data_IF_378355018735
#
_entry.id   IF_378355018735
#
_cell.length_a   1.000
_cell.length_b   1.000
_cell.length_c   1.000
_cell.angle_alpha   90.00
_cell.angle_beta   90.00
_cell.angle_gamma   90.00
#
_symmetry.space_group_name_H-M   'P 1'
#
loop_
_entity.id
_entity.type
_entity.pdbx_description
1 polymer ?
#
# COMPACT_ATOMS: atom_id res chain seq x y z
N UNK A 1 -86.82 -50.63 9.50
CA UNK A 1 -84.82 -49.50 9.82
C UNK A 1 -84.93 -48.38 10.20
N UNK A 2 -84.44 -48.05 11.12
CA UNK A 2 -84.65 -46.39 12.22
C UNK A 2 -83.88 -45.48 10.86
N UNK A 3 -84.85 -44.40 10.85
CA UNK A 3 -83.75 -43.15 10.16
C UNK A 3 -82.86 -42.49 10.87
N UNK A 4 -83.11 -42.97 12.55
CA UNK A 4 -81.99 -42.14 13.62
C UNK A 4 -80.87 -43.11 13.48
N UNK A 5 -80.42 -44.52 12.82
CA UNK A 5 -79.35 -45.25 12.52
C UNK A 5 -78.97 -45.08 11.36
N UNK A 6 -79.57 -44.14 10.03
CA UNK A 6 -79.04 -44.00 9.01
C UNK A 6 -78.31 -42.91 8.71
N UNK A 7 -79.05 -41.84 9.75
CA UNK A 7 -78.05 -40.76 10.16
C UNK A 7 -77.21 -40.74 10.84
N UNK A 8 -76.72 -41.73 11.85
CA UNK A 8 -75.72 -41.94 12.90
C UNK A 8 -74.42 -42.64 11.30
N UNK A 9 -74.41 -43.47 10.73
CA UNK A 9 -74.01 -44.24 10.24
C UNK A 9 -73.43 -43.48 8.63
N UNK A 10 -74.55 -42.49 8.08
CA UNK A 10 -73.74 -41.61 7.38
C UNK A 10 -73.42 -40.58 8.09
N UNK A 11 -72.79 -39.89 8.97
CA UNK A 11 -71.99 -39.02 9.96
C UNK A 11 -71.02 -39.61 10.18
N UNK A 12 -70.55 -41.22 10.82
CA UNK A 12 -69.63 -41.92 11.07
C UNK A 12 -68.66 -42.17 9.61
N UNK A 13 -69.41 -42.41 8.47
CA UNK A 13 -68.66 -42.39 7.47
C UNK A 13 -68.35 -40.55 6.91
N UNK A 14 -68.96 -39.81 6.42
CA UNK A 14 -68.35 -38.53 6.72
C UNK A 14 -67.41 -38.20 7.33
N UNK A 15 -67.12 -38.18 8.99
CA UNK A 15 -65.76 -38.47 9.41
C UNK A 15 -65.10 -38.87 8.75
N UNK A 16 -65.09 -40.14 9.09
CA UNK A 16 -64.36 -41.17 8.12
C UNK A 16 -64.01 -40.62 6.80
N UNK A 17 -64.30 -40.40 6.36
CA UNK A 17 -64.18 -39.55 5.17
C UNK A 17 -63.38 -38.60 4.84
N UNK A 18 -63.77 -37.38 5.75
CA UNK A 18 -62.63 -36.36 5.92
C UNK A 18 -61.46 -36.85 6.74
N UNK A 19 -61.71 -37.76 7.70
CA UNK A 19 -60.47 -38.28 8.47
C UNK A 19 -59.04 -38.85 7.35
N UNK A 20 -59.90 -39.85 6.41
CA UNK A 20 -59.12 -40.23 4.89
C UNK A 20 -58.92 -39.17 4.53
N UNK A 21 -59.30 -38.37 3.87
CA UNK A 21 -59.17 -37.48 3.41
C UNK A 21 -57.99 -36.08 3.66
N UNK A 22 -57.85 -36.04 4.94
CA UNK A 22 -56.77 -35.25 5.90
C UNK A 22 -55.44 -36.31 6.27
N UNK A 23 -55.57 -37.51 6.41
CA UNK A 23 -54.50 -38.47 6.25
C UNK A 23 -53.83 -38.99 4.92
N UNK A 24 -54.77 -38.95 3.52
CA UNK A 24 -54.09 -38.61 2.05
C UNK A 24 -53.76 -37.39 1.60
N UNK A 25 -53.86 -36.62 2.36
CA UNK A 25 -53.16 -34.84 1.88
C UNK A 25 -51.72 -34.91 2.73
N UNK A 26 -51.27 -36.09 3.34
CA UNK A 26 -50.17 -35.58 4.08
C UNK A 26 -49.11 -35.00 2.59
N UNK A 27 -48.68 -33.54 3.12
CA UNK A 27 -47.70 -33.04 2.26
C UNK A 27 -46.97 -34.06 1.66
N UNK A 28 -46.65 -34.35 0.26
CA UNK A 28 -45.19 -35.46 -0.34
C UNK A 28 -44.44 -34.51 -0.12
N UNK A 29 -43.41 -34.85 0.90
CA UNK A 29 -41.70 -33.78 1.25
C UNK A 29 -40.94 -34.93 0.32
N UNK A 30 -39.99 -34.51 -0.73
CA UNK A 30 -38.86 -34.87 -0.86
C UNK A 30 -38.01 -34.58 0.16
N UNK A 31 -37.33 -35.20 0.46
CA UNK A 31 -36.01 -35.72 1.20
C UNK A 31 -34.93 -35.82 0.19
N UNK A 32 -34.49 -34.87 0.11
CA UNK A 32 -32.77 -34.62 -0.54
C UNK A 32 -31.25 -34.52 0.31
N UNK A 33 -30.86 -35.79 0.31
CA UNK A 33 -29.41 -36.05 0.57
C UNK A 33 -28.47 -34.77 0.66
N UNK A 34 -28.16 -34.07 1.68
CA UNK A 34 -27.10 -32.55 1.24
C UNK A 34 -25.89 -32.97 2.50
N UNK A 35 -24.69 -31.99 2.04
CA UNK A 35 -23.81 -32.23 3.16
C UNK A 35 -23.41 -30.88 3.75
N UNK A 36 -23.27 -30.88 4.92
CA UNK A 36 -22.31 -29.64 5.31
C UNK A 36 -21.27 -29.09 4.90
N UNK A 37 -21.10 -28.05 4.26
CA UNK A 37 -19.89 -27.75 3.88
C UNK A 37 -19.34 -26.15 4.92
N UNK A 38 -18.16 -25.86 3.86
CA UNK A 38 -17.78 -24.13 4.21
C UNK A 38 -16.53 -23.73 3.33
N UNK A 39 -16.40 -22.29 3.22
CA UNK A 39 -15.41 -22.51 2.53
C UNK A 39 -13.76 -22.52 3.37
N UNK A 40 -13.15 -23.50 2.77
CA UNK A 40 -11.89 -23.63 2.92
C UNK A 40 -10.82 -22.33 2.86
N UNK A 41 -10.68 -21.85 3.78
CA UNK A 41 -9.51 -20.75 3.71
C UNK A 41 -7.54 -21.50 3.68
N UNK A 42 -6.65 -21.84 3.02
CA UNK A 42 -5.90 -22.66 2.95
C UNK A 42 -4.86 -21.02 3.13
N UNK A 43 -3.85 -21.43 4.33
CA UNK A 43 -3.31 -20.28 4.57
C UNK A 43 -1.77 -20.97 3.67
N UNK A 44 -0.66 -20.26 3.23
CA UNK A 44 0.07 -20.53 2.31
C UNK A 44 1.20 -19.37 2.50
N UNK A 45 2.21 -19.43 2.64
CA UNK A 45 3.57 -18.89 2.72
C UNK A 45 4.18 -17.99 1.69
N UNK A 46 4.10 -16.48 1.55
CA UNK A 46 4.37 -15.58 0.17
C UNK A 46 5.53 -15.80 -0.22
N UNK A 47 6.80 -16.24 0.97
CA UNK A 47 8.44 -16.36 0.50
C UNK A 47 8.46 -17.90 0.90
N UNK A 48 9.76 -18.45 -0.14
CA UNK A 48 10.11 -19.91 0.13
C UNK A 48 10.36 -20.12 1.41
N UNK A 49 10.76 -21.30 2.26
CA UNK A 49 11.36 -21.36 3.17
C UNK A 49 11.22 -22.37 4.10
N UNK A 50 12.14 -22.56 5.31
CA UNK A 50 12.64 -23.60 6.09
C UNK A 50 11.00 -23.37 7.59
N UNK A 51 9.96 -24.31 7.39
CA UNK A 51 9.45 -24.32 8.64
C UNK A 51 10.30 -24.59 10.34
N UNK A 52 10.51 -23.42 10.48
CA UNK A 52 10.90 -23.25 12.14
C UNK A 52 9.90 -23.55 13.04
N UNK A 53 9.01 -23.05 13.42
CA UNK A 53 8.13 -23.29 14.20
C UNK A 53 6.97 -23.65 13.33
N UNK A 54 6.09 -24.21 14.15
CA UNK A 54 4.47 -24.62 13.56
C UNK A 54 3.71 -24.14 15.32
N UNK A 55 2.83 -22.99 16.03
CA UNK A 55 2.12 -22.81 16.91
C UNK A 55 0.97 -23.33 16.79
N UNK A 56 0.60 -23.98 16.12
CA UNK A 56 -1.19 -23.85 16.21
C UNK A 56 -0.86 -26.06 15.64
N UNK A 57 -1.95 -26.63 16.27
CA UNK A 57 -2.75 -28.21 16.12
C UNK A 57 -3.78 -28.18 15.51
N UNK A 58 -4.06 -29.26 14.75
CA UNK A 58 -5.76 -29.44 14.13
C UNK A 58 -6.89 -29.62 15.26
N UNK A 59 -7.65 -29.04 14.79
CA UNK A 59 -8.60 -28.40 15.95
C UNK A 59 -8.70 -27.32 16.89
N UNK A 60 -7.16 -26.61 16.88
CA UNK A 60 -6.83 -25.00 17.74
C UNK A 60 -8.03 -24.05 17.00
N UNK A 61 -8.93 -23.23 17.75
CA UNK A 61 -9.44 -22.32 17.54
C UNK A 61 -8.27 -20.61 17.04
N UNK A 62 -8.05 -19.95 16.08
CA UNK A 62 -7.42 -18.73 16.12
C UNK A 62 -8.09 -17.83 15.97
N UNK A 63 -7.37 -16.57 15.70
CA UNK A 63 -7.93 -15.61 15.73
C UNK A 63 -7.52 -14.86 14.34
N UNK A 64 -8.05 -14.08 13.73
CA UNK A 64 -7.60 -13.25 12.37
C UNK A 64 -6.28 -12.29 13.05
N UNK A 65 -5.30 -12.46 12.71
CA UNK A 65 -3.76 -11.86 12.55
C UNK A 65 -3.37 -13.01 13.28
N UNK A 66 -3.74 -13.88 14.21
CA UNK A 66 -2.82 -15.01 14.62
C UNK A 66 -1.90 -15.77 14.23
N UNK A 67 -0.97 -15.75 14.91
CA UNK A 67 0.54 -15.83 14.28
C UNK A 67 0.27 -17.61 14.13
N UNK A 68 0.63 -18.34 13.07
CA UNK A 68 0.18 -19.65 13.16
C UNK A 68 1.70 -20.49 12.79
N UNK A 69 2.23 -20.02 11.99
CA UNK A 69 4.02 -20.73 11.99
C UNK A 69 4.85 -19.16 11.31
N UNK A 70 6.42 -19.94 11.97
CA UNK A 70 7.30 -18.88 11.20
C UNK A 70 8.20 -19.83 10.64
N UNK A 71 8.74 -19.48 9.43
CA UNK A 71 9.47 -19.66 8.30
C UNK A 71 10.87 -19.38 9.12
N UNK A 72 12.21 -20.34 8.75
CA UNK A 72 13.45 -19.84 9.15
C UNK A 72 14.23 -18.38 8.43
N UNK A 73 14.31 -17.40 9.29
CA UNK A 73 14.27 -15.84 9.00
C UNK A 73 16.09 -15.74 7.94
N UNK A 74 16.52 -16.70 7.94
CA UNK A 74 18.21 -16.22 7.52
C UNK A 74 18.69 -15.38 7.01
N UNK A 75 18.27 -15.98 5.91
CA UNK A 75 18.53 -14.90 4.33
C UNK A 75 17.91 -14.21 4.36
N UNK A 76 16.59 -13.98 4.61
CA UNK A 76 16.10 -12.30 4.97
C UNK A 76 16.31 -11.50 5.85
N UNK A 77 16.61 -11.98 6.77
CA UNK A 77 16.75 -11.10 8.13
C UNK A 77 18.87 -10.71 7.38
N UNK A 78 19.49 -11.57 7.04
CA UNK A 78 20.64 -10.99 6.73
C UNK A 78 20.71 -9.96 5.24
N UNK A 79 19.68 -9.99 4.56
CA UNK A 79 19.22 -9.11 3.54
C UNK A 79 18.65 -7.88 4.29
N UNK A 80 17.95 -7.69 5.35
CA UNK A 80 17.42 -6.80 5.79
C UNK A 80 18.44 -5.92 6.19
N UNK A 81 19.61 -6.70 6.91
CA UNK A 81 20.52 -5.93 7.22
C UNK A 81 21.71 -5.08 6.66
N UNK A 82 22.09 -5.82 5.60
CA UNK A 82 22.39 -5.53 4.83
C UNK A 82 21.76 -4.08 3.72
N UNK A 83 20.62 -4.01 3.35
CA UNK A 83 19.63 -3.47 2.95
C UNK A 83 19.62 -1.67 3.97
N UNK A 84 19.73 -2.39 5.34
CA UNK A 84 19.53 -1.25 6.64
C UNK A 84 20.44 0.01 6.53
N UNK A 85 21.86 -1.31 6.47
CA UNK A 85 23.13 -0.55 6.46
C UNK A 85 23.64 -0.07 5.46
N UNK A 86 23.14 -0.30 4.64
CA UNK A 86 23.01 0.57 2.80
C UNK A 86 22.53 1.84 3.17
N UNK A 87 21.43 1.98 3.56
CA UNK A 87 20.59 2.67 3.91
C UNK A 87 21.48 4.00 4.56
N UNK A 88 21.63 3.63 5.93
CA UNK A 88 22.42 4.45 6.76
C UNK A 88 23.59 5.13 6.00
N UNK A 89 24.42 4.43 5.01
CA UNK A 89 25.49 4.97 4.74
C UNK A 89 24.98 5.73 3.92
N UNK A 90 23.88 5.88 3.02
CA UNK A 90 23.26 7.09 1.75
C UNK A 90 22.99 8.17 3.15
N UNK A 91 22.54 7.90 3.75
CA UNK A 91 22.43 9.02 4.84
C UNK A 91 23.52 9.82 5.46
N UNK A 92 24.48 9.13 5.62
CA UNK A 92 25.90 9.74 5.97
C UNK A 92 26.05 10.68 4.93
N UNK A 93 26.25 10.19 3.51
CA UNK A 93 26.66 10.71 2.05
C UNK A 93 25.95 12.22 2.38
N UNK A 94 24.64 12.08 2.44
CA UNK A 94 23.75 13.46 2.31
C UNK A 94 24.16 14.49 3.47
N UNK A 95 24.50 14.11 4.62
CA UNK A 95 25.18 14.69 6.16
C UNK A 95 26.71 15.13 4.99
N UNK A 96 27.02 14.23 4.54
CA UNK A 96 28.23 14.74 3.94
C UNK A 96 28.49 16.00 3.10
N UNK A 97 27.42 15.68 2.17
CA UNK A 97 26.75 16.41 0.86
C UNK A 97 26.08 17.77 1.40
N UNK A 98 25.81 18.14 2.54
CA UNK A 98 25.02 19.08 3.80
C UNK A 98 25.65 20.12 4.02
N UNK A 99 27.57 19.20 4.27
CA UNK A 99 28.17 20.20 5.24
C UNK A 99 29.07 20.32 3.79
N UNK A 100 29.32 20.31 3.11
CA UNK A 100 30.01 20.88 1.72
C UNK A 100 29.17 21.62 0.88
N UNK A 101 28.00 21.43 0.75
CA UNK A 101 27.31 22.84 0.86
C UNK A 101 27.37 23.92 1.08
N UNK A 102 27.01 23.88 2.72
CA UNK A 102 27.18 24.86 3.87
C UNK A 102 29.02 25.70 4.11
N UNK A 103 29.94 24.87 3.89
CA UNK A 103 30.87 25.68 3.51
C UNK A 103 31.33 26.37 2.53
N UNK A 104 30.72 25.70 1.18
CA UNK A 104 30.93 26.40 0.02
C UNK A 104 29.95 27.94 -0.04
N UNK A 105 28.75 27.58 0.20
CA UNK A 105 28.02 28.91 0.73
C UNK A 105 28.84 29.61 1.81
N UNK A 106 29.05 29.85 2.43
CA UNK A 106 29.77 30.67 2.93
C UNK A 106 30.99 30.92 2.98
N UNK A 107 32.24 30.17 1.88
CA UNK A 107 33.13 31.12 1.40
C UNK A 107 32.83 31.69 0.06
N UNK A 108 31.90 30.94 -0.60
CA UNK A 108 31.38 32.14 -1.92
C UNK A 108 30.66 33.36 -1.42
N UNK A 109 29.85 33.79 -0.44
CA UNK A 109 29.04 34.75 0.08
C UNK A 109 30.44 35.82 1.13
N UNK A 110 31.63 35.03 1.24
CA UNK A 110 32.51 35.87 2.06
C UNK A 110 33.39 36.47 1.07
N UNK A 111 33.53 35.95 -0.12
CA UNK A 111 34.78 36.19 -1.46
C UNK A 111 34.02 37.17 -2.09
N UNK A 112 32.35 37.36 -2.17
CA UNK A 112 31.80 37.92 -2.97
C UNK A 112 31.49 39.88 -2.03
N UNK A 113 31.34 39.34 -0.69
CA UNK A 113 31.60 40.27 0.50
C UNK A 113 33.25 41.64 0.35
N UNK A 114 34.20 40.37 0.50
CA UNK A 114 35.41 41.14 -0.14
C UNK A 114 35.54 41.93 -1.17
N UNK A 115 34.92 40.89 -2.22
CA UNK A 115 35.49 41.89 -3.67
C UNK A 115 34.91 43.11 -4.00
N UNK A 116 33.28 43.18 -3.12
CA UNK A 116 32.39 44.55 -3.22
C UNK A 116 32.92 45.56 -2.18
N UNK A 117 33.42 44.99 -0.79
CA UNK A 117 34.39 46.34 -0.47
C UNK A 117 35.27 46.89 -0.97
N UNK A 118 36.05 45.89 -1.54
CA UNK A 118 37.38 46.44 -2.31
C UNK A 118 37.01 47.04 -3.60
N UNK A 119 35.60 47.13 -3.98
CA UNK A 119 35.37 47.75 -4.93
C UNK A 119 34.85 49.17 -4.97
N UNK A 120 33.77 49.00 -3.51
CA UNK A 120 33.77 50.73 -2.80
C UNK A 120 34.87 51.31 -2.65
N UNK A 121 35.68 50.89 -1.99
CA UNK A 121 36.61 51.53 -1.65
C UNK A 121 38.10 52.20 -2.92
N UNK A 122 37.50 51.51 -4.17
CA UNK A 122 38.30 51.71 -5.31
C UNK A 122 37.51 52.73 -6.19
N UNK A 123 36.30 52.98 -5.57
CA UNK A 123 35.24 53.61 -6.42
C UNK A 123 35.56 55.13 -5.50
N UNK A 124 35.78 54.80 -3.88
CA UNK A 124 36.04 55.98 -2.94
C UNK A 124 36.88 56.86 -3.84
N UNK A 125 38.04 56.32 -4.04
CA UNK A 125 39.63 56.71 -4.33
C UNK A 125 39.54 57.40 -5.98
N UNK A 126 38.89 56.58 -6.35
CA UNK A 126 38.53 57.25 -7.82
C UNK A 126 37.18 58.68 -8.06
N UNK A 127 36.62 58.50 -7.19
CA UNK A 127 35.88 60.35 -6.56
C UNK A 127 36.55 61.36 -6.32
N UNK A 128 37.58 60.63 -5.00
CA UNK A 128 38.79 61.76 -4.76
C UNK A 128 39.21 62.47 -5.73
N UNK A 129 39.98 61.13 -6.62
CA UNK A 129 40.52 61.80 -7.75
C UNK A 129 40.42 62.76 -8.47
N UNK A 130 38.90 62.32 -8.84
CA UNK A 130 38.26 63.10 -9.54
C UNK A 130 37.69 64.60 -9.16
N UNK A 131 37.97 64.98 -7.87
CA UNK A 131 37.31 66.26 -7.26
C UNK A 131 38.66 67.18 -7.30
N UNK A 132 39.90 66.24 -6.92
CA UNK A 132 40.64 67.08 -7.18
C UNK A 132 41.19 67.19 -8.48
N UNK A 133 41.08 66.81 -9.58
CA UNK A 133 41.29 67.27 -10.54
C UNK A 133 40.37 68.20 -11.15
N UNK A 134 39.39 67.79 -10.72
CA UNK A 134 38.26 69.10 -10.91
C UNK A 134 38.85 70.24 -10.35
N UNK A 135 39.16 70.64 -9.18
CA UNK A 135 40.23 71.50 -8.49
C UNK A 135 41.23 71.96 -9.29
N UNK A 136 42.06 70.96 -9.46
CA UNK A 136 43.61 71.13 -10.27
C UNK A 136 43.08 72.06 -11.43
N UNK A 137 42.31 71.59 -12.21
CA UNK A 137 41.80 72.16 -14.06
C UNK A 137 41.10 74.08 -13.53
N UNK A 138 40.80 73.75 -12.37
CA UNK A 138 39.90 75.30 -11.96
C UNK A 138 40.99 76.12 -11.76
N UNK A 139 41.98 75.82 -11.45
CA UNK A 139 43.44 76.67 -10.84
C UNK A 139 44.38 76.83 -12.17
N UNK A 140 44.19 76.20 -13.29
CA UNK A 140 45.14 75.69 -14.51
C UNK A 140 44.24 76.81 -15.26
N UNK A 141 42.94 76.88 -15.33
CA UNK A 141 41.88 77.35 -16.26
C UNK A 141 42.19 79.15 -15.49
N UNK A 142 42.55 79.32 -14.26
CA UNK A 142 42.74 80.47 -13.84
C UNK A 142 43.96 81.05 -14.32
N UNK A 143 45.00 80.63 -14.16
CA UNK A 143 46.11 80.68 -14.59
C UNK A 143 46.29 81.20 -16.10
N UNK A 144 45.78 80.27 -17.11
CA UNK A 144 45.97 80.51 -18.35
C UNK A 144 44.89 81.66 -18.45
N UNK A 145 44.53 82.17 -17.81
CA UNK A 145 43.37 83.23 -18.31
C UNK A 145 44.32 84.87 -17.59
N UNK A 146 44.77 84.70 -16.91
CA UNK A 146 45.90 85.48 -16.25
C UNK A 146 46.89 85.51 -17.36
N UNK A 147 47.49 84.46 -17.30
CA UNK A 147 48.65 84.39 -18.42
C UNK A 147 48.63 85.79 -19.74
N UNK A 148 47.09 85.48 -20.41
CA UNK A 148 46.84 86.33 -21.55
C UNK A 148 47.06 87.90 -21.17
N UNK A 149 46.99 88.20 -20.49
CA UNK A 149 46.83 89.44 -19.69
C UNK A 149 48.46 90.11 -18.93
N UNK A 150 49.47 89.21 -18.48
CA UNK A 150 50.52 89.44 -18.83
C UNK A 150 50.64 89.27 -16.85
N UNK A 151 49.77 88.68 -15.99
CA UNK A 151 49.50 88.76 -15.19
C UNK A 151 49.83 87.72 -13.61
N UNK A 152 50.71 86.57 -14.47
CA UNK A 152 51.19 85.54 -14.28
C UNK A 152 52.58 84.90 -14.53
N UNK A 153 53.42 84.52 -13.54
CA UNK A 153 55.00 83.81 -14.16
C UNK A 153 55.02 82.55 -15.44
N UNK A 154 55.56 82.47 -16.01
CA UNK A 154 55.81 81.20 -16.97
C UNK A 154 55.94 80.08 -16.36
N UNK A 155 56.85 80.15 -15.94
CA UNK A 155 56.68 79.10 -14.15
C UNK A 155 55.77 78.60 -13.35
N UNK A 156 55.08 79.61 -13.23
CA UNK A 156 53.62 79.34 -12.18
C UNK A 156 52.51 78.58 -13.61
N UNK A 157 52.09 79.16 -14.27
CA UNK A 157 51.73 78.06 -15.53
C UNK A 157 51.81 77.20 -15.90
N UNK A 158 53.54 76.90 -15.94
CA UNK A 158 54.32 75.56 -16.59
C UNK A 158 54.00 74.67 -15.21
N UNK A 159 53.94 75.47 -14.11
CA UNK A 159 53.53 74.08 -12.89
C UNK A 159 52.24 73.80 -12.52
N UNK A 160 50.98 74.60 -12.99
CA UNK A 160 49.34 74.31 -12.92
C UNK A 160 49.54 73.38 -13.74
N UNK A 161 50.08 73.18 -15.49
CA UNK A 161 50.31 72.70 -16.52
C UNK A 161 50.69 70.77 -15.42
N UNK A 162 51.22 71.17 -15.24
CA UNK A 162 52.44 70.02 -14.84
C UNK A 162 51.08 69.41 -13.97
N UNK A 163 50.95 69.81 -12.77
CA UNK A 163 50.01 69.53 -12.01
C UNK A 163 49.02 69.44 -12.13
N UNK A 164 48.35 69.60 -13.21
CA UNK A 164 47.09 69.27 -14.18
C UNK A 164 47.17 68.16 -15.06
N UNK A 165 48.29 67.78 -15.44
CA UNK A 165 48.59 66.09 -16.36
C UNK A 165 49.19 65.05 -15.05
N UNK A 166 49.68 65.05 -13.93
CA UNK A 166 50.00 64.12 -13.22
C UNK A 166 48.32 63.80 -12.44
N UNK A 167 47.74 65.25 -12.05
CA UNK A 167 46.16 64.42 -11.67
C UNK A 167 45.05 63.42 -12.41
N UNK A 168 45.30 64.28 -14.09
CA UNK A 168 44.64 63.22 -14.87
C UNK A 168 45.31 61.86 -14.98
N UNK A 169 46.24 61.49 -14.76
CA UNK A 169 46.73 60.44 -15.12
C UNK A 169 46.62 59.43 -14.16
N UNK A 170 46.26 60.20 -12.54
CA UNK A 170 46.18 59.21 -11.36
C UNK A 170 44.82 59.11 -11.65
N UNK A 171 43.72 59.82 -12.58
CA UNK A 171 42.27 59.62 -12.54
C UNK A 171 42.39 58.50 -13.59
N UNK A 172 43.05 58.22 -14.18
CA UNK A 172 43.25 57.36 -15.05
C UNK A 172 43.66 56.12 -14.64
N UNK A 173 44.55 56.26 -13.75
CA UNK A 173 44.85 55.07 -13.08
C UNK A 173 44.24 54.35 -11.95
N UNK A 174 43.44 55.22 -11.34
CA UNK A 174 42.44 54.97 -10.32
C UNK A 174 41.07 54.61 -11.29
N UNK A 175 40.42 55.41 -12.21
CA UNK A 175 39.70 54.41 -13.48
C UNK A 175 39.94 52.60 -13.44
N UNK A 176 41.23 52.51 -13.63
CA UNK A 176 41.18 51.14 -14.22
C UNK A 176 41.27 50.49 -13.12
N UNK A 177 41.37 50.92 -11.66
CA UNK A 177 41.91 50.23 -10.45
C UNK A 177 40.07 49.81 -10.01
N UNK A 178 39.61 50.84 -10.39
CA UNK A 178 37.77 49.94 -10.61
C UNK A 178 37.75 49.36 -11.21
N UNK A 179 37.47 49.15 -13.04
CA UNK A 179 37.33 48.28 -13.98
C UNK A 179 37.93 46.86 -13.12
N UNK A 180 39.34 47.09 -13.18
CA UNK A 180 39.85 45.61 -12.10
C UNK A 180 38.93 45.17 -10.79
N UNK A 181 38.66 46.23 -10.37
CA UNK A 181 37.61 45.25 -9.08
C UNK A 181 36.64 45.14 -9.63
N UNK A 182 35.53 45.26 -10.33
CA UNK A 182 34.32 45.17 -11.10
C UNK A 182 34.77 43.75 -11.75
N UNK A 183 35.55 43.19 -12.30
CA UNK A 183 35.95 42.13 -12.88
C UNK A 183 36.09 41.51 -11.61
N UNK A 184 36.69 41.11 -10.56
CA UNK A 184 36.60 40.58 -9.03
C UNK A 184 35.55 40.29 -8.76
N UNK A 185 34.91 41.08 -8.77
CA UNK A 185 32.97 41.12 -8.23
C UNK A 185 32.71 40.44 -9.03
N UNK A 186 32.84 40.15 -10.44
CA UNK A 186 32.06 39.25 -11.45
C UNK A 186 32.92 37.70 -11.26
N UNK A 187 33.58 37.83 -11.47
CA UNK A 187 34.42 36.38 -10.93
C UNK A 187 34.29 35.97 -9.21
N UNK A 188 33.88 36.53 -8.02
CA UNK A 188 32.99 35.86 -7.08
C UNK A 188 31.55 35.54 -7.31
N UNK A 189 31.19 36.03 -7.97
CA UNK A 189 29.70 35.95 -8.30
C UNK A 189 29.84 34.51 -9.20
N UNK A 190 30.24 34.00 -10.22
CA UNK A 190 31.20 33.15 -10.95
C UNK A 190 30.99 32.02 -9.65
N UNK A 191 31.64 32.17 -8.78
CA UNK A 191 31.59 31.12 -8.08
C UNK A 191 30.08 30.86 -7.20
N UNK A 192 28.79 31.58 -7.20
CA UNK A 192 27.85 31.53 -6.70
C UNK A 192 27.41 29.99 -7.96
N UNK A 193 27.62 29.72 -9.11
CA UNK A 193 27.42 28.62 -9.80
C UNK A 193 28.16 27.08 -9.56
N UNK A 194 28.78 27.25 -8.79
CA UNK A 194 29.73 25.91 -7.67
C UNK A 194 28.94 25.98 -6.88
N UNK A 195 28.57 26.91 -5.73
CA UNK A 195 27.17 26.41 -4.88
C UNK A 195 26.09 25.81 -5.40
N UNK A 196 25.56 25.90 -7.22
CA UNK A 196 24.39 25.37 -7.30
C UNK A 196 24.57 23.74 -7.77
N UNK A 197 25.82 23.41 -8.08
CA UNK A 197 26.67 22.42 -8.39
C UNK A 197 26.26 21.45 -7.35
N UNK A 198 26.85 22.38 -6.14
CA UNK A 198 27.03 21.08 -4.52
C UNK A 198 25.24 21.35 -4.68
N UNK A 199 24.66 21.73 -4.53
CA UNK A 199 22.92 21.84 -4.58
C UNK A 199 22.40 21.21 -5.46
N UNK A 200 22.20 20.77 -6.58
CA UNK A 200 22.59 19.48 -7.06
C UNK A 200 23.01 18.51 -6.56
N UNK A 201 23.99 18.00 -6.18
CA UNK A 201 24.72 17.06 -5.77
C UNK A 201 24.12 16.77 -4.54
N UNK A 202 23.96 17.37 -3.55
CA UNK A 202 23.20 17.21 -2.21
C UNK A 202 21.47 16.53 -2.77
N UNK A 203 20.43 17.13 -3.96
CA UNK A 203 19.67 16.77 -4.29
C UNK A 203 20.12 15.25 -4.79
N UNK A 204 20.99 14.89 -5.64
CA UNK A 204 21.49 13.44 -5.98
C UNK A 204 21.13 12.48 -4.81
N UNK A 205 22.06 12.86 -3.60
CA UNK A 205 22.26 12.04 -2.69
C UNK A 205 21.17 11.70 -1.73
N UNK A 206 20.21 12.70 -1.79
CA UNK A 206 18.69 12.60 -1.21
C UNK A 206 18.21 11.60 -1.56
N UNK A 207 18.35 11.81 -3.13
CA UNK A 207 17.50 10.84 -3.88
C UNK A 207 17.86 9.26 -3.81
N UNK A 208 19.23 9.48 -3.98
CA UNK A 208 19.98 8.27 -3.41
C UNK A 208 19.86 7.31 -1.94
N UNK A 209 19.77 8.28 -0.72
CA UNK A 209 19.06 8.19 0.44
C UNK A 209 17.74 7.25 0.19
N UNK A 210 17.01 7.87 0.02
CA UNK A 210 15.19 7.73 -0.66
C UNK A 210 14.99 6.55 -1.34
N UNK A 211 15.73 5.84 -2.09
CA UNK A 211 16.04 4.80 -2.82
C UNK A 211 16.63 3.40 -1.78
N UNK A 212 17.51 3.77 -1.39
CA UNK A 212 18.34 2.59 -0.33
C UNK A 212 16.89 2.17 0.83
N UNK A 213 16.11 3.61 1.06
CA UNK A 213 15.33 3.52 2.23
C UNK A 213 14.02 2.76 1.75
N UNK A 214 13.99 2.97 0.64
CA UNK A 214 12.82 1.75 -0.27
C UNK A 214 13.36 0.38 -0.45
N UNK A 215 14.43 0.11 -0.57
CA UNK A 215 14.58 -1.43 -0.83
C UNK A 215 15.26 -1.52 0.69
N UNK A 216 15.65 -0.99 1.87
CA UNK A 216 15.43 -1.59 3.25
C UNK A 216 13.68 -2.16 3.44
N UNK A 217 12.66 -1.14 2.85
CA UNK A 217 11.25 -1.21 3.56
C UNK A 217 10.85 -2.60 2.51
N UNK A 218 11.25 -2.80 1.38
CA UNK A 218 10.98 -4.04 0.51
C UNK A 218 11.42 -5.25 1.78
N UNK A 219 12.82 -5.04 1.78
CA UNK A 219 13.29 -6.24 2.53
C UNK A 219 12.47 -6.77 3.84
N UNK A 220 11.93 -5.04 4.53
CA UNK A 220 11.26 -5.53 6.01
C UNK A 220 9.82 -6.20 5.56
N UNK A 221 9.66 -5.99 4.22
CA UNK A 221 8.25 -6.66 4.06
C UNK A 221 8.11 -8.03 3.77
N UNK A 222 9.12 -8.36 3.35
CA UNK A 222 9.77 -9.59 2.79
C UNK A 222 9.96 -10.52 3.83
N UNK A 223 10.98 -9.91 4.85
CA UNK A 223 11.24 -10.71 6.51
C UNK A 223 9.69 -10.78 7.17
N UNK A 224 8.72 -9.82 7.08
CA UNK A 224 7.38 -10.22 7.62
C UNK A 224 6.50 -10.99 7.13
N UNK A 225 6.62 -11.62 5.47
CA UNK A 225 6.30 -12.58 5.19
C UNK A 225 7.10 -14.06 5.35
N UNK A 226 7.93 -14.22 6.43
CA UNK A 226 8.45 -15.36 7.56
C UNK A 226 7.47 -15.53 8.84
N UNK A 227 6.53 -14.84 8.89
CA UNK A 227 5.60 -15.15 9.55
C UNK A 227 4.21 -15.26 9.14
N UNK A 228 3.80 -16.17 8.92
CA UNK A 228 2.36 -16.51 8.51
C UNK A 228 1.44 -16.85 9.54
N UNK A 229 0.32 -15.95 8.88
CA UNK A 229 -0.74 -15.58 10.21
C UNK A 229 -2.24 -15.98 9.65
N UNK A 230 -3.18 -15.83 10.21
CA UNK A 230 -4.15 -16.26 10.54
C UNK A 230 -5.14 -14.84 9.50
N UNK A 231 -5.51 -15.19 8.35
CA UNK A 231 -6.47 -13.80 7.50
C UNK A 231 -7.72 -14.27 8.23
N UNK A 232 -8.50 -14.88 8.86
CA UNK A 232 -9.73 -14.70 9.29
C UNK A 232 -9.67 -16.17 10.61
N UNK A 233 -10.50 -15.52 11.55
CA UNK A 233 -10.58 -16.75 12.90
C UNK A 233 -11.78 -17.38 12.42
N UNK A 234 -11.18 -19.25 12.78
CA UNK A 234 -11.70 -20.43 12.80
C UNK A 234 -11.19 -20.76 13.15
N UNK A 235 -11.24 -22.44 12.76
CA UNK A 235 -10.35 -23.57 13.89
C UNK A 235 -8.98 -24.12 12.53
N UNK A 236 -8.49 -24.95 12.96
CA UNK A 236 -7.39 -24.97 12.06
C UNK A 236 -8.16 -26.80 11.75
N UNK A 237 -8.26 -26.90 10.42
CA UNK A 237 -8.62 -28.22 10.42
C UNK A 237 -7.71 -29.01 9.72
N UNK A 238 -6.34 -29.13 8.70
CA UNK A 238 -5.64 -29.53 8.47
C UNK A 238 -4.37 -28.52 8.40
N UNK A 239 -3.74 -29.74 8.84
CA UNK A 239 -1.87 -29.22 9.04
C UNK A 239 -1.18 -29.55 8.05
N UNK A 240 -1.33 -29.21 7.13
CA UNK A 240 -0.17 -29.79 5.59
C UNK A 240 1.46 -29.93 5.66
N UNK A 241 1.82 -28.68 6.46
CA UNK A 241 3.27 -28.61 6.54
C UNK A 241 4.00 -28.69 7.93
N UNK A 242 5.50 -29.41 7.95
CA UNK A 242 5.62 -29.68 9.37
C UNK A 242 6.80 -29.05 10.09
N UNK A 243 7.20 -29.17 10.92
CA UNK A 243 8.33 -28.18 11.84
C UNK A 243 9.83 -29.19 10.82
N UNK A 244 10.52 -28.48 10.57
CA UNK A 244 11.51 -29.00 9.51
C UNK A 244 11.53 -28.76 8.13
N UNK A 245 10.24 -28.64 7.77
CA UNK A 245 10.05 -28.94 6.16
C UNK A 245 10.30 -27.45 5.34
N UNK A 246 10.19 -27.89 4.04
CA UNK A 246 10.83 -26.45 3.35
C UNK A 246 9.39 -26.69 2.31
N UNK A 247 8.77 -25.51 2.41
CA UNK A 247 7.60 -24.66 1.88
C UNK A 247 7.89 -23.84 0.97
N UNK A 248 7.14 -24.07 -0.42
CA UNK A 248 7.25 -23.13 -1.53
C UNK A 248 6.42 -21.79 -1.33
N UNK A 249 6.72 -20.76 -2.03
CA UNK A 249 5.47 -19.55 -2.29
C UNK A 249 4.58 -20.51 -2.58
N UNK A 250 2.93 -20.10 -1.86
CA UNK A 250 1.65 -20.94 -2.12
C UNK A 250 0.94 -22.02 -1.81
N UNK A 251 2.23 -22.85 -1.44
CA UNK A 251 2.01 -24.09 -0.67
C UNK A 251 1.30 -23.63 0.44
N UNK A 252 0.36 -25.09 0.67
CA UNK A 252 -0.13 -25.14 1.89
C UNK A 252 0.35 -25.33 3.10
N UNK A 253 0.26 -24.54 3.86
CA UNK A 253 0.96 -24.65 5.57
C UNK A 253 -0.68 -25.35 6.58
N UNK A 254 -1.28 -24.56 6.60
CA UNK A 254 -2.58 -24.84 6.87
C UNK A 254 -3.79 -24.51 6.51
N UNK A 255 -5.02 -25.60 6.82
CA UNK A 255 -6.13 -25.32 6.18
C UNK A 255 -7.18 -24.84 7.44
N UNK A 256 -7.97 -23.44 7.01
CA UNK A 256 -8.98 -22.85 8.59
C UNK A 256 -10.40 -23.00 7.58
N UNK A 257 -11.37 -23.43 8.66
CA UNK A 257 -12.50 -23.32 8.21
C UNK A 257 -13.09 -22.33 9.48
N UNK A 258 -14.11 -21.47 9.00
CA UNK A 258 -14.87 -20.83 9.70
C UNK A 258 -16.01 -21.79 9.93
N UNK A 259 -16.57 -21.93 11.38
CA UNK A 259 -17.68 -22.58 11.72
C UNK A 259 -18.83 -22.03 11.84
N UNK A 260 -18.96 -20.41 11.53
CA UNK A 260 -20.14 -19.16 11.40
C UNK A 260 -20.39 -19.07 9.59
N UNK A 261 -20.23 -19.69 8.84
CA UNK A 261 -19.92 -19.74 7.13
C UNK A 261 -20.49 -20.77 6.77
N UNK A 262 -21.09 -21.79 8.15
CA UNK A 262 -21.78 -23.40 6.81
C UNK A 262 -22.56 -23.14 6.21
N UNK A 263 -22.77 -24.22 5.46
CA UNK A 263 -24.28 -23.70 4.20
C UNK A 263 -24.35 -25.75 3.88
N UNK A 264 -25.29 -26.03 3.73
CA UNK A 264 -25.75 -27.41 3.18
C UNK A 264 -25.61 -27.27 1.46
N UNK A 265 -24.65 -27.92 1.33
CA UNK A 265 -25.07 -28.29 -0.21
C UNK A 265 -26.35 -29.80 -0.74
N UNK A 266 -26.94 -29.42 -1.33
CA UNK A 266 -27.95 -30.56 -1.28
C UNK A 266 -28.23 -30.80 -2.80
N UNK A 267 -28.10 -31.93 -3.84
CA UNK A 267 -28.76 -31.90 -5.18
C UNK A 267 -29.81 -31.96 -5.27
N UNK A 268 -30.81 -31.57 -6.01
CA UNK A 268 -32.01 -31.11 -6.67
C UNK A 268 -32.09 -32.34 -8.26
N UNK A 269 -33.01 -33.06 -7.82
CA UNK A 269 -33.22 -33.75 -9.54
C UNK A 269 -33.99 -32.65 -10.28
N UNK A 270 -33.67 -32.87 -11.85
CA UNK A 270 -33.86 -32.07 -12.88
C UNK A 270 -35.49 -32.10 -12.52
N UNK A 271 -36.11 -32.65 -12.29
CA UNK A 271 -38.06 -32.61 -12.15
C UNK A 271 -38.33 -31.92 -11.46
N UNK A 272 -37.85 -31.65 -9.86
CA UNK A 272 -37.95 -30.57 -9.31
C UNK A 272 -37.41 -29.50 -8.81
N UNK A 273 -36.21 -28.84 -9.57
CA UNK A 273 -35.69 -27.39 -9.82
C UNK A 273 -36.08 -26.11 -9.81
N UNK A 274 -37.40 -26.63 -10.70
CA UNK A 274 -38.35 -25.72 -10.97
C UNK A 274 -38.59 -24.78 -10.15
N UNK A 275 -39.59 -25.64 -8.79
CA UNK A 275 -39.88 -25.19 -7.89
C UNK A 275 -38.86 -24.69 -6.46
N UNK A 276 -37.95 -24.65 -6.48
CA UNK A 276 -36.90 -23.77 -5.87
C UNK A 276 -36.52 -22.76 -6.33
N UNK A 277 -36.45 -21.44 -5.90
CA UNK A 277 -36.06 -20.31 -5.98
C UNK A 277 -35.22 -19.40 -4.97
N UNK A 278 -34.27 -18.86 -5.76
CA UNK A 278 -33.13 -18.42 -5.08
C UNK A 278 -34.46 -17.73 -3.70
N UNK A 279 -33.34 -17.00 -2.38
CA UNK A 279 -34.77 -16.77 -1.27
C UNK A 279 -35.20 -17.78 -0.61
N UNK A 280 -35.87 -18.93 -1.20
CA UNK A 280 -36.51 -20.23 -0.70
C UNK A 280 -36.40 -20.59 0.83
N UNK A 281 -37.05 -20.68 1.49
CA UNK A 281 -36.58 -21.32 3.13
C UNK A 281 -37.09 -22.75 3.12
N UNK A 282 -36.11 -23.39 3.50
CA UNK A 282 -36.32 -24.97 3.36
C UNK A 282 -35.75 -25.71 4.69
N UNK A 283 -36.48 -26.56 5.27
CA UNK A 283 -36.53 -27.10 6.20
C UNK A 283 -34.99 -28.44 6.11
N UNK A 284 -34.42 -28.01 7.13
CA UNK A 284 -32.83 -28.93 6.89
C UNK A 284 -33.23 -29.37 8.61
N UNK A 285 -33.10 -31.03 8.24
CA UNK A 285 -32.73 -31.92 9.60
C UNK A 285 -31.73 -32.68 9.35
N UNK A 286 -31.34 -32.54 10.78
CA UNK A 286 -29.78 -33.29 10.91
C UNK A 286 -30.11 -34.98 11.34
N UNK A 287 -29.31 -35.72 11.36
CA UNK A 287 -29.04 -37.01 11.99
C UNK A 287 -29.67 -37.28 13.18
N UNK A 288 -29.51 -35.92 13.78
CA UNK A 288 -29.89 -35.94 15.64
C UNK A 288 -31.58 -36.06 15.50
N UNK A 289 -32.26 -35.49 14.39
CA UNK A 289 -33.53 -35.56 14.40
C UNK A 289 -34.08 -33.72 14.45
N UNK A 290 -32.80 -32.70 15.14
CA UNK A 290 -32.93 -31.62 15.04
C UNK A 290 -33.61 -31.14 13.49
N UNK A 291 -34.30 -30.05 13.62
CA UNK A 291 -35.12 -29.40 12.25
C UNK A 291 -34.41 -27.94 12.29
N UNK A 292 -33.92 -27.01 11.29
CA UNK A 292 -33.32 -26.08 11.40
C UNK A 292 -33.85 -25.18 9.89
N UNK A 293 -33.99 -24.01 10.10
CA UNK A 293 -34.43 -23.17 8.69
C UNK A 293 -33.35 -22.89 7.89
N UNK A 294 -33.26 -23.30 6.41
CA UNK A 294 -32.08 -22.90 5.63
C UNK A 294 -32.58 -22.17 4.18
N UNK A 295 -31.74 -21.20 4.28
CA UNK A 295 -32.07 -20.35 2.91
C UNK A 295 -31.63 -20.71 1.66
N UNK A 296 -32.21 -20.93 0.95
CA UNK A 296 -31.33 -21.06 -0.66
C UNK A 296 -30.61 -20.10 -0.89
N UNK A 297 -29.49 -19.84 -0.91
CA UNK A 297 -28.81 -18.30 -1.51
C UNK A 297 -27.71 -18.74 -2.74
N UNK A 298 -28.11 -20.28 -3.47
CA UNK A 298 -27.27 -20.34 -4.20
C UNK A 298 -28.16 -21.68 -5.21
N UNK A 299 -27.90 -21.60 -6.17
CA UNK A 299 -28.91 -23.04 -7.37
C UNK A 299 -28.40 -22.39 -8.83
N UNK A 300 -27.21 -23.83 -8.85
CA UNK A 300 -26.11 -24.51 -10.23
C UNK A 300 -27.15 -23.72 -11.43
N UNK A 301 -26.92 -23.26 -12.10
CA UNK A 301 -27.28 -22.69 -13.65
C UNK A 301 -27.23 -24.11 -14.41
N UNK A 302 -25.98 -24.93 -14.41
CA UNK A 302 -25.76 -26.59 -14.75
C UNK A 302 -25.84 -27.38 -14.02
N UNK A 303 -26.32 -28.34 -15.01
CA UNK A 303 -27.03 -29.69 -14.55
C UNK A 303 -25.86 -31.14 -13.88
N UNK A 304 -25.23 -31.15 -13.11
CA UNK A 304 -24.29 -32.29 -12.31
C UNK A 304 -24.74 -33.28 -13.10
N UNK A 305 -24.21 -34.67 -13.01
CA UNK A 305 -24.33 -36.10 -12.76
C UNK A 305 -24.97 -36.42 -11.38
N UNK A 306 -25.69 -37.41 -11.00
CA UNK A 306 -25.74 -38.50 -9.56
C UNK A 306 -24.69 -38.34 -9.17
N UNK A 307 -23.93 -38.41 -8.18
CA UNK A 307 -22.65 -39.29 -7.62
C UNK A 307 -23.16 -39.95 -6.25
N UNK A 308 -24.31 -39.97 -6.34
CA UNK A 308 -25.07 -40.96 -5.12
C UNK A 308 -25.17 -41.73 -4.78
N UNK A 309 -24.03 -42.61 -4.06
CA UNK A 309 -23.52 -43.76 -3.28
C UNK A 309 -25.49 -44.39 -3.00
N UNK A 310 -26.42 -44.10 -2.99
CA UNK A 310 -27.64 -44.77 -2.57
C UNK A 310 -28.49 -44.53 -4.01
N UNK A 311 -28.36 -44.88 -5.15
CA UNK A 311 -28.73 -44.75 -6.30
C UNK A 311 -29.18 -45.91 -6.74
N UNK A 312 -30.39 -46.64 -6.62
CA UNK A 312 -30.44 -48.20 -7.22
C UNK A 312 -30.55 -47.95 -8.86
N UNK A 313 -29.73 -48.83 -9.35
CA UNK A 313 -29.29 -48.92 -11.05
C UNK A 313 -30.51 -48.05 -11.90
N UNK A 314 -31.46 -47.78 -11.44
CA UNK A 314 -32.59 -47.85 -12.58
C UNK A 314 -31.89 -46.02 -12.47
N UNK A 315 -32.10 -45.50 -11.82
CA UNK A 315 -31.17 -43.79 -11.71
C UNK A 315 -30.17 -42.95 -11.92
N UNK A 316 -29.60 -43.72 -12.64
CA UNK A 316 -28.00 -43.44 -13.13
C UNK A 316 -27.93 -42.11 -13.53
N UNK A 317 -28.77 -42.31 -15.02
CA UNK A 317 -29.04 -41.07 -15.56
C UNK A 317 -29.72 -39.34 -15.02
N UNK A 318 -30.04 -39.25 -14.03
CA UNK A 318 -30.83 -38.33 -13.71
C UNK A 318 -30.30 -37.07 -13.74
N UNK A 319 -30.32 -36.15 -14.25
CA UNK A 319 -29.46 -34.94 -13.87
C UNK A 319 -30.16 -34.09 -12.45
N UNK A 320 -29.28 -33.38 -12.21
CA UNK A 320 -29.17 -32.52 -10.62
C UNK A 320 -28.38 -31.48 -10.79
N UNK A 321 -28.87 -31.17 -10.10
CA UNK A 321 -28.76 -29.21 -9.97
C UNK A 321 -28.20 -28.87 -8.41
N UNK A 322 -27.36 -28.85 -8.29
CA UNK A 322 -26.42 -28.50 -6.67
C UNK A 322 -27.29 -26.77 -6.29
N UNK A 323 -28.15 -27.27 -5.09
CA UNK A 323 -28.60 -25.80 -4.29
C UNK A 323 -27.27 -25.81 -3.24
N UNK A 324 -27.67 -24.49 -2.85
CA UNK A 324 -26.79 -24.44 -0.82
C UNK A 324 -27.76 -23.34 -0.21
N UNK A 325 -28.03 -23.58 0.63
CA UNK A 325 -28.50 -23.18 1.96
C UNK A 325 -27.51 -22.81 2.94
N UNK A 326 -28.04 -21.72 3.35
CA UNK A 326 -27.25 -21.05 4.53
C UNK A 326 -27.79 -21.23 5.66
N UNK A 327 -27.51 -22.48 6.64
CA UNK A 327 -27.93 -22.41 8.26
C UNK A 327 -27.13 -22.29 8.81
N UNK A 328 -28.56 -20.94 9.86
CA UNK A 328 -27.58 -21.04 11.03
C UNK A 328 -26.67 -21.95 11.87
N UNK A 329 -25.60 -21.55 12.30
CA UNK A 329 -24.54 -22.29 13.40
C UNK A 329 -24.39 -22.22 14.97
N UNK A 330 -25.55 -21.20 15.39
CA UNK A 330 -25.47 -20.77 16.52
C UNK A 330 -25.21 -21.42 18.03
N UNK A 331 -25.21 -22.08 17.40
CA UNK A 331 -25.00 -23.15 18.68
C UNK A 331 -23.82 -24.14 18.44
N UNK A 332 -23.25 -24.12 17.22
CA UNK A 332 -22.20 -24.82 17.38
C UNK A 332 -22.00 -26.71 17.08
N UNK A 333 -23.20 -26.97 16.77
CA UNK A 333 -23.84 -28.15 16.66
C UNK A 333 -23.48 -28.90 15.13
N UNK A 334 -23.21 -27.85 14.61
CA UNK A 334 -23.40 -28.25 12.60
C UNK A 334 -21.43 -28.15 12.51
N UNK A 335 -20.96 -29.75 11.97
CA UNK A 335 -19.71 -29.72 11.79
C UNK A 335 -19.71 -29.81 10.04
N UNK A 336 -18.37 -29.62 9.20
CA UNK A 336 -18.32 -29.65 8.37
C UNK A 336 -17.89 -31.57 7.74
N UNK A 337 -18.47 -31.86 6.48
CA UNK A 337 -18.90 -33.29 6.35
C UNK A 337 -20.18 -33.75 6.98
N UNK A 338 -20.86 -33.43 7.70
CA UNK A 338 -22.17 -33.75 8.76
C UNK A 338 -23.17 -34.25 7.76
N UNK A 339 -24.01 -35.24 7.35
CA UNK A 339 -25.03 -35.62 6.33
C UNK A 339 -25.87 -34.32 6.85
N UNK A 340 -26.72 -33.82 5.98
CA UNK A 340 -28.37 -32.88 6.20
C UNK A 340 -29.06 -33.33 5.38
N UNK A 341 -30.67 -33.35 5.81
CA UNK A 341 -31.62 -34.00 5.13
C UNK A 341 -32.47 -32.60 4.29
N UNK A 342 -32.54 -32.08 3.75
CA UNK A 342 -33.27 -31.24 3.25
C UNK A 342 -34.65 -31.46 2.71
N UNK A 343 -35.82 -30.94 2.90
CA UNK A 343 -37.12 -30.80 3.32
C UNK A 343 -37.69 -30.02 1.86
N UNK A 344 -37.87 -31.13 0.54
CA UNK A 344 -38.28 -29.83 -0.55
C UNK A 344 -40.17 -30.21 -0.39
N UNK A 345 -40.63 -29.25 -0.11
CA UNK A 345 -42.07 -29.68 -0.30
C UNK A 345 -42.88 -29.83 -2.27
N UNK A 346 -43.09 -31.06 -2.13
CA UNK A 346 -43.61 -31.20 -3.54
C UNK A 346 -44.98 -31.44 -3.56
N UNK A 347 -45.93 -31.16 -2.78
CA UNK A 347 -47.33 -31.39 -2.94
C UNK A 347 -48.02 -29.73 -2.94
N UNK A 348 -48.66 -30.18 -3.96
CA UNK A 348 -49.42 -28.35 -4.33
C UNK A 348 -49.27 -28.15 -5.33
N UNK A 349 -49.93 -28.23 -6.58
CA UNK A 349 -50.35 -26.99 -7.41
C UNK A 349 -51.96 -26.42 -6.71
#
# INVERSE_FOLDING_TARGET
>A
MNRKRLAIIAGVVAVAAMAAYFFLRAPSTLTLTGIVTTNEVIVSPQVPGQVSRLLVTEGDSVRAGQLLAVLAPGELAADQSFYARSAQAAASQVQASESELRFQETQASEQLRQARANLAAAVAQAAEDSASMTNTKRVLDRYEAMAGTGGVAPQQLDSARTAYSVITSRVEASTKQVEAQHAAVALAQAAQDQVAMKRSALQAARDQERAAAAQTRKADVRLGYTEIRAPIAGYIDVRAARVGEFVNAGQAVVTLVNPDSLWVRADVEESYIDRVRLGDTLTVRLPSGDARRGVVFYRAVDAGFATARDVSRIKRDIRTFEIRLRVPNTDRRLAVGMTAYVLLPVGGR
#
